data_IF_600760914985
#
_entry.id   IF_600760914985
#
_cell.length_a   1.000
_cell.length_b   1.000
_cell.length_c   1.000
_cell.angle_alpha   90.00
_cell.angle_beta   90.00
_cell.angle_gamma   90.00
#
_symmetry.space_group_name_H-M   'P 1'
#
loop_
_entity.id
_entity.type
_entity.pdbx_description
1 polymer ?
#
# COMPACT_ATOMS: atom_id res chain seq x y z
N UNK A 1 -32.31 -25.00 33.43
CA UNK A 1 -31.94 -24.12 32.09
C UNK A 1 -31.97 -22.99 32.94
N UNK A 2 -30.59 -22.41 32.65
CA UNK A 2 -30.31 -21.31 33.79
C UNK A 2 -30.76 -20.18 32.49
N UNK A 3 -31.69 -19.32 32.97
CA UNK A 3 -32.70 -18.31 32.36
C UNK A 3 -31.28 -17.29 32.57
N UNK A 4 -30.75 -16.67 31.67
CA UNK A 4 -29.92 -15.57 31.35
C UNK A 4 -30.76 -14.38 31.75
N UNK A 5 -30.78 -13.39 32.61
CA UNK A 5 -31.34 -12.24 33.06
C UNK A 5 -31.49 -11.59 31.72
N UNK A 6 -32.58 -10.38 31.75
CA UNK A 6 -32.29 -9.53 30.77
C UNK A 6 -31.37 -7.96 30.65
N UNK A 7 -31.02 -8.21 31.91
CA UNK A 7 -29.62 -7.29 32.03
C UNK A 7 -28.36 -8.15 31.75
N UNK A 8 -28.15 -9.39 32.02
CA UNK A 8 -27.05 -10.06 31.83
C UNK A 8 -26.45 -10.21 29.97
N UNK A 9 -28.10 -10.21 29.65
CA UNK A 9 -27.42 -10.05 27.76
C UNK A 9 -27.26 -8.67 27.27
N UNK A 10 -27.94 -7.79 27.86
CA UNK A 10 -27.69 -6.66 27.69
C UNK A 10 -25.86 -5.87 27.67
N UNK A 11 -25.99 -5.99 29.05
CA UNK A 11 -24.43 -6.39 29.54
C UNK A 11 -23.31 -6.92 28.55
N UNK A 12 -23.57 -8.28 28.12
CA UNK A 12 -23.02 -9.01 27.05
C UNK A 12 -22.99 -8.20 25.55
N UNK A 13 -24.30 -7.56 25.35
CA UNK A 13 -24.22 -6.89 23.81
C UNK A 13 -23.25 -5.97 23.94
N UNK A 14 -23.13 -4.88 25.40
CA UNK A 14 -22.16 -4.18 25.11
C UNK A 14 -21.10 -4.25 25.38
N UNK A 15 -20.39 -5.28 26.11
CA UNK A 15 -19.44 -6.01 25.82
C UNK A 15 -19.17 -6.27 24.76
N UNK A 16 -19.49 -6.98 24.00
CA UNK A 16 -19.13 -7.39 22.65
C UNK A 16 -18.90 -6.20 21.83
N UNK A 17 -20.30 -5.31 21.61
CA UNK A 17 -19.67 -4.18 20.83
C UNK A 17 -18.55 -3.01 21.35
N UNK A 18 -18.12 -3.21 22.34
CA UNK A 18 -17.28 -2.18 22.94
C UNK A 18 -15.47 -3.27 22.40
N UNK A 19 -15.82 -4.30 22.62
CA UNK A 19 -14.56 -5.40 22.18
C UNK A 19 -14.58 -4.99 20.50
N UNK A 20 -15.57 -4.90 20.01
CA UNK A 20 -15.69 -4.88 18.13
C UNK A 20 -14.93 -3.66 18.19
N UNK A 21 -16.05 -2.35 19.19
CA UNK A 21 -15.44 -1.22 18.54
C UNK A 21 -13.85 -0.59 18.63
N UNK A 22 -13.12 -1.14 19.88
CA UNK A 22 -11.65 -1.14 19.96
C UNK A 22 -11.18 -1.88 19.09
N UNK A 23 -11.13 -2.91 18.83
CA UNK A 23 -10.76 -3.74 17.48
C UNK A 23 -10.78 -2.81 16.19
N UNK A 24 -11.53 -1.84 15.70
CA UNK A 24 -11.61 -1.58 14.59
C UNK A 24 -11.20 -0.14 14.68
N UNK A 25 -10.54 0.43 16.22
CA UNK A 25 -9.93 1.71 15.91
C UNK A 25 -8.36 1.26 16.24
N UNK A 26 -8.65 0.37 16.86
CA UNK A 26 -6.70 -0.29 17.11
C UNK A 26 -6.53 -0.49 15.52
N UNK A 27 -7.25 -1.65 14.76
CA UNK A 27 -6.80 -1.63 13.46
C UNK A 27 -6.22 -0.42 12.15
N UNK A 28 -7.26 0.45 12.67
CA UNK A 28 -7.33 1.44 12.03
C UNK A 28 -6.33 2.29 12.07
N UNK A 29 -5.86 2.60 13.39
CA UNK A 29 -4.46 3.09 13.42
C UNK A 29 -3.40 2.41 13.10
N UNK A 30 -3.39 0.90 13.41
CA UNK A 30 -2.32 -0.11 12.84
C UNK A 30 -2.11 -0.05 11.53
N UNK A 31 -3.11 -0.10 10.36
CA UNK A 31 -3.16 0.10 9.38
C UNK A 31 -2.10 1.26 8.45
N UNK A 32 -2.88 2.49 9.19
CA UNK A 32 -2.24 4.07 8.62
C UNK A 32 -0.89 3.62 9.48
N UNK A 33 -0.40 3.60 10.57
CA UNK A 33 0.77 3.17 11.04
C UNK A 33 1.87 2.32 10.32
N UNK A 34 1.46 1.15 9.69
CA UNK A 34 1.63 0.13 9.14
C UNK A 34 2.10 0.82 8.02
N UNK A 35 1.37 1.44 6.75
CA UNK A 35 1.13 2.54 5.42
C UNK A 35 2.54 3.47 5.39
N UNK A 36 2.65 4.52 6.95
CA UNK A 36 3.58 5.72 6.99
C UNK A 36 4.71 4.72 7.43
N UNK A 37 4.76 3.62 8.01
CA UNK A 37 6.17 2.85 8.76
C UNK A 37 6.53 2.28 6.97
N UNK A 38 5.81 1.47 6.00
CA UNK A 38 6.15 1.06 4.74
C UNK A 38 6.75 2.52 4.25
N UNK A 39 5.98 3.28 4.02
CA UNK A 39 6.21 4.94 2.94
C UNK A 39 7.39 5.29 3.64
N UNK A 40 8.07 5.64 4.61
CA UNK A 40 9.13 5.84 5.55
C UNK A 40 10.42 4.99 5.08
N UNK A 41 10.39 3.28 5.08
CA UNK A 41 11.38 2.53 4.36
C UNK A 41 11.59 2.62 3.30
N UNK A 42 10.91 3.18 2.37
CA UNK A 42 10.81 3.28 0.83
C UNK A 42 11.69 4.31 0.68
N UNK A 43 11.09 5.27 1.44
CA UNK A 43 11.35 6.87 1.30
C UNK A 43 13.21 6.63 1.45
N UNK A 44 13.44 6.22 2.38
CA UNK A 44 14.71 5.74 2.85
C UNK A 44 16.03 5.37 1.67
N UNK A 45 15.13 4.49 1.10
CA UNK A 45 15.59 3.86 -0.67
C UNK A 45 15.48 4.69 -1.47
N UNK A 46 15.58 6.12 -1.41
CA UNK A 46 15.36 6.67 -2.65
C UNK A 46 16.42 6.69 -3.72
N UNK A 47 16.39 6.15 -4.48
CA UNK A 47 17.42 5.30 -5.84
C UNK A 47 17.60 6.58 -6.55
N UNK A 48 18.79 6.56 -6.67
CA UNK A 48 19.34 7.66 -7.56
C UNK A 48 18.35 7.65 -8.67
N UNK A 49 17.57 9.01 -9.51
CA UNK A 49 17.21 9.22 -10.72
C UNK A 49 17.95 8.78 -11.79
N UNK A 50 19.26 8.82 -11.57
CA UNK A 50 20.29 8.59 -13.12
C UNK A 50 21.71 8.18 -12.46
N UNK A 51 22.32 7.37 -12.65
CA UNK A 51 23.87 6.71 -12.28
C UNK A 51 24.48 7.18 -13.95
N UNK A 52 25.61 8.04 -13.10
CA UNK A 52 26.32 8.49 -14.46
C UNK A 52 27.42 7.25 -15.04
N UNK A 53 27.54 6.55 -15.80
CA UNK A 53 28.72 5.56 -16.46
C UNK A 53 29.77 6.12 -17.37
N UNK A 54 30.46 5.24 -17.11
CA UNK A 54 31.87 5.59 -18.73
C UNK A 54 31.37 5.62 -19.65
N UNK A 55 30.16 5.13 -20.14
CA UNK A 55 29.89 5.54 -21.42
C UNK A 55 28.42 6.38 -21.45
N UNK A 56 27.67 6.96 -20.34
CA UNK A 56 26.85 8.24 -20.50
C UNK A 56 25.83 7.62 -18.98
N UNK A 57 24.92 7.97 -19.59
CA UNK A 57 23.89 7.86 -17.94
C UNK A 57 23.11 7.02 -18.10
N UNK A 58 22.36 6.11 -16.84
CA UNK A 58 21.54 4.88 -16.92
C UNK A 58 20.66 5.92 -16.04
N UNK A 59 19.29 5.50 -16.55
CA UNK A 59 18.10 6.30 -15.84
C UNK A 59 16.98 5.40 -15.35
N UNK A 60 16.64 5.67 -14.08
CA UNK A 60 15.47 4.28 -13.43
C UNK A 60 14.68 4.58 -13.95
N UNK A 61 14.37 2.97 -14.35
CA UNK A 61 12.74 3.16 -14.72
C UNK A 61 12.47 1.53 -13.55
N UNK A 62 11.16 1.74 -12.71
CA UNK A 62 10.85 1.24 -11.68
C UNK A 62 12.00 1.00 -10.72
N UNK A 63 12.50 -0.60 -10.57
CA UNK A 63 13.58 -0.70 -9.95
C UNK A 63 14.39 -1.15 -10.73
N UNK A 64 14.87 -0.76 -11.77
CA UNK A 64 16.05 -1.44 -12.71
C UNK A 64 16.49 0.31 -13.70
N UNK A 65 18.08 0.34 -13.68
CA UNK A 65 18.37 1.40 -14.45
C UNK A 65 18.95 1.00 -16.16
N UNK A 66 18.34 1.47 -16.84
CA UNK A 66 18.60 1.14 -18.44
C UNK A 66 18.76 2.53 -18.75
N UNK A 67 19.68 2.18 -20.15
CA UNK A 67 19.64 3.40 -20.96
C UNK A 67 18.72 4.08 -21.28
N UNK A 68 18.64 5.27 -22.37
CA UNK A 68 16.95 6.67 -22.36
C UNK A 68 16.73 5.88 -23.63
N UNK A 69 16.89 5.30 -24.24
CA UNK A 69 16.29 4.94 -25.43
C UNK A 69 15.20 3.53 -24.88
N UNK A 70 15.93 2.88 -23.92
CA UNK A 70 15.28 1.28 -23.68
C UNK A 70 13.78 2.02 -23.05
N UNK A 71 14.51 3.37 -21.81
CA UNK A 71 13.59 3.92 -20.78
C UNK A 71 12.18 4.21 -21.67
N UNK A 72 12.18 4.67 -22.65
CA UNK A 72 11.38 5.60 -23.72
C UNK A 72 10.73 4.40 -24.02
N UNK A 73 11.05 3.51 -24.38
CA UNK A 73 10.22 2.05 -25.25
C UNK A 73 9.51 1.26 -24.03
N UNK A 74 9.97 0.81 -22.80
CA UNK A 74 9.12 0.78 -21.50
C UNK A 74 8.13 1.38 -21.20
N UNK A 75 8.09 3.06 -21.46
CA UNK A 75 7.11 3.85 -21.13
C UNK A 75 6.35 3.40 -21.49
N UNK A 76 6.52 3.66 -23.16
CA UNK A 76 5.21 3.49 -24.08
C UNK A 76 4.21 2.24 -23.87
N UNK A 77 5.41 1.13 -23.55
CA UNK A 77 4.66 -0.01 -23.02
C UNK A 77 3.62 -0.26 -21.87
N UNK A 78 4.18 0.33 -21.12
CA UNK A 78 3.42 0.91 -19.90
C UNK A 78 2.28 1.44 -20.05
N UNK A 79 2.25 2.67 -20.90
CA UNK A 79 0.80 3.73 -21.08
C UNK A 79 0.38 3.10 -21.80
N UNK A 80 0.43 2.06 -22.88
CA UNK A 80 -0.59 0.99 -23.76
C UNK A 80 -1.35 0.02 -22.94
N UNK A 81 -0.70 -0.75 -21.84
CA UNK A 81 -1.33 -1.49 -21.32
C UNK A 81 -1.75 -0.82 -20.43
N UNK A 82 -1.44 0.52 -19.76
CA UNK A 82 -3.29 1.60 -18.83
C UNK A 82 -4.15 1.94 -19.81
N UNK A 83 -3.85 2.11 -20.60
CA UNK A 83 -5.13 2.47 -21.91
C UNK A 83 -5.94 1.28 -22.15
N UNK A 84 -5.10 -0.09 -22.29
CA UNK A 84 -6.04 -1.20 -22.54
C UNK A 84 -6.76 -1.62 -21.37
N UNK A 85 -6.36 -1.77 -20.22
CA UNK A 85 -7.11 -1.90 -19.26
C UNK A 85 -8.11 -0.65 -18.45
N UNK A 86 -7.58 0.27 -19.36
CA UNK A 86 -9.09 1.46 -18.99
C UNK A 86 -9.98 1.45 -19.57
N UNK A 87 -9.63 0.60 -21.23
CA UNK A 87 -10.84 0.33 -22.32
C UNK A 87 -11.30 -0.60 -22.45
N UNK A 88 -11.35 -1.81 -21.25
CA UNK A 88 -11.87 -3.23 -21.08
C UNK A 88 -12.47 -3.35 -19.68
N UNK A 89 -13.10 -2.26 -19.30
CA UNK A 89 -13.91 -1.89 -18.42
C UNK A 89 -14.99 -1.55 -18.88
#
# INVERSE_FOLDING_TARGET
MTTLSLADTVQLQQLIFFVFAVGVFVGAICTGFLTTLKNLVFYHFDQPTRIRTNNGYLYRFRNKYVPLAERQNLMKQAIEQHRALKNGK
#
